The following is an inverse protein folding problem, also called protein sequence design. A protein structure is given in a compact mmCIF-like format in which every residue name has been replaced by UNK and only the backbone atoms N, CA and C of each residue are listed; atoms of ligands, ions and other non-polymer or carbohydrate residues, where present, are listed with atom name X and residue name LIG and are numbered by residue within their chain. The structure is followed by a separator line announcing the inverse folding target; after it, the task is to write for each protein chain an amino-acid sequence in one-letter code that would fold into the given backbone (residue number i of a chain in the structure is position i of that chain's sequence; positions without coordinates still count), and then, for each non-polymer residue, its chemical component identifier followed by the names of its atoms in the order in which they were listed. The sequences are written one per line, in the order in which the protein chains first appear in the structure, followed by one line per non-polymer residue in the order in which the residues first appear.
data_IF_425858526523
#
_entry.id   IF_425858526523
#
_cell.length_a   1.000
_cell.length_b   1.000
_cell.length_c   1.000
_cell.angle_alpha   90.00
_cell.angle_beta   90.00
_cell.angle_gamma   90.00
#
_symmetry.space_group_name_H-M   'P 1'
#
loop_
_entity.id
_entity.type
_entity.pdbx_description
1 polymer ?
#
# COMPACT_ATOMS: atom_id res chain seq x y z
N UNK A 1 -9.02 25.21 -18.96
CA UNK A 1 -9.76 24.87 -17.46
C UNK A 1 -9.04 25.69 -16.22
N UNK A 2 -9.59 26.36 -15.79
CA UNK A 2 -8.82 27.23 -14.52
C UNK A 2 -8.75 26.46 -13.47
N UNK A 3 -7.82 25.88 -13.04
CA UNK A 3 -7.79 24.85 -11.68
C UNK A 3 -8.92 25.96 -11.12
N UNK A 4 -10.09 25.20 -10.60
CA UNK A 4 -10.71 26.57 -9.10
C UNK A 4 -9.59 26.30 -7.68
N UNK A 5 -9.36 27.61 -7.47
CA UNK A 5 -8.18 27.23 -6.32
C UNK A 5 -9.14 26.70 -5.54
N UNK A 6 -8.84 26.00 -4.85
CA UNK A 6 -9.31 24.44 -3.92
C UNK A 6 -8.89 25.44 -2.82
N UNK A 7 -10.19 26.56 -1.91
CA UNK A 7 -9.72 26.79 -0.77
C UNK A 7 -9.53 25.29 0.15
N UNK A 8 -8.58 25.23 1.19
CA UNK A 8 -8.83 24.77 2.04
C UNK A 8 -9.25 25.62 3.37
N UNK A 9 -9.67 24.62 4.36
CA UNK A 9 -10.36 24.51 5.52
C UNK A 9 -9.97 24.26 6.81
N UNK A 10 -9.22 24.35 7.56
CA UNK A 10 -9.11 23.52 9.14
C UNK A 10 -10.22 24.27 10.47
N UNK A 11 -10.51 23.23 11.14
CA UNK A 11 -10.57 23.67 12.35
C UNK A 11 -10.61 23.01 13.80
N UNK A 12 -10.11 23.49 14.18
CA UNK A 12 -9.42 22.33 15.47
C UNK A 12 -9.86 23.58 17.54
N UNK A 13 -10.52 22.30 17.92
CA UNK A 13 -10.23 22.87 19.52
C UNK A 13 -9.22 22.87 19.82
N UNK A 14 -8.54 24.10 20.35
CA UNK A 14 -7.26 24.28 20.68
C UNK A 14 -6.94 24.40 22.23
N UNK A 15 -5.95 23.37 22.89
CA UNK A 15 -5.84 23.45 24.27
C UNK A 15 -4.48 24.52 24.34
N UNK A 16 -4.88 25.00 25.28
CA UNK A 16 -3.84 26.27 25.85
C UNK A 16 -3.21 25.83 27.33
N UNK A 17 -2.13 25.66 27.55
CA UNK A 17 -1.70 25.51 28.69
C UNK A 17 -1.96 26.63 30.01
N UNK A 18 -3.30 26.19 30.71
CA UNK A 18 -3.41 27.21 32.23
C UNK A 18 -4.48 27.66 31.94
N UNK A 19 -5.25 27.89 30.69
CA UNK A 19 -6.49 28.84 30.27
C UNK A 19 -6.91 27.66 29.77
N UNK A 20 -8.54 28.35 29.18
CA UNK A 20 -9.61 27.18 28.79
C UNK A 20 -9.18 27.41 27.02
N UNK A 21 -9.90 26.08 26.71
CA UNK A 21 -9.47 26.08 25.45
C UNK A 21 -10.56 26.64 24.27
N UNK A 22 -9.38 27.22 23.64
CA UNK A 22 -10.26 28.21 21.89
C UNK A 22 -10.73 27.28 20.97
N UNK A 23 -11.57 27.82 19.89
CA UNK A 23 -11.63 27.27 18.93
C UNK A 23 -11.22 27.96 17.38
N UNK A 24 -10.19 27.60 16.66
CA UNK A 24 -9.66 28.19 16.00
C UNK A 24 -9.92 27.12 14.24
N UNK A 25 -10.29 28.07 13.60
CA UNK A 25 -10.51 28.27 12.06
C UNK A 25 -9.99 28.80 11.50
N UNK A 26 -9.40 27.82 10.52
CA UNK A 26 -8.51 28.58 8.84
C UNK A 26 -8.70 27.80 7.99
N UNK A 27 -9.11 29.32 7.19
CA UNK A 27 -9.25 29.29 5.68
C UNK A 27 -7.85 29.90 5.16
N UNK A 28 -7.54 28.77 4.28
CA UNK A 28 -6.26 28.32 3.67
C UNK A 28 -6.49 28.94 2.00
N UNK A 29 -5.67 30.02 1.52
CA UNK A 29 -5.58 30.25 0.01
C UNK A 29 -4.28 29.81 -0.56
N UNK A 30 -3.44 30.38 -1.78
CA UNK A 30 -2.40 29.70 -2.36
C UNK A 30 -1.48 30.97 -1.33
N UNK A 31 -1.68 31.91 -1.28
CA UNK A 31 -0.77 33.45 -1.11
C UNK A 31 -0.99 33.92 0.26
N UNK A 32 -2.67 33.12 1.16
CA UNK A 32 -3.01 34.20 2.25
C UNK A 32 -3.76 33.33 2.77
N UNK A 33 -4.20 33.62 4.03
CA UNK A 33 -4.91 32.98 4.93
C UNK A 33 -5.89 33.77 5.77
N UNK A 34 -7.41 33.22 5.83
CA UNK A 34 -7.71 33.98 7.48
C UNK A 34 -8.06 32.70 8.32
N UNK A 35 -8.33 33.61 9.62
CA UNK A 35 -7.95 32.69 10.58
C UNK A 35 -9.36 33.02 11.57
N UNK A 36 -10.63 32.58 11.79
CA UNK A 36 -11.34 33.07 12.94
C UNK A 36 -11.61 32.62 14.41
N UNK A 37 -10.83 33.22 15.58
CA UNK A 37 -11.01 32.45 16.59
C UNK A 37 -11.69 33.10 17.72
N UNK A 38 -12.22 31.52 18.45
CA UNK A 38 -13.76 31.97 19.40
C UNK A 38 -13.53 31.03 20.98
N UNK A 39 -13.37 31.99 22.04
CA UNK A 39 -13.74 31.09 23.29
C UNK A 39 -15.34 30.94 23.65
N UNK A 40 -16.22 30.90 22.41
CA UNK A 40 -17.35 30.75 22.73
C UNK A 40 -18.44 31.63 23.41
N UNK A 41 -17.50 33.21 23.58
CA UNK A 41 -17.76 34.28 24.58
C UNK A 41 -17.69 35.66 23.47
N UNK A 42 -16.37 35.82 23.19
CA UNK A 42 -16.00 36.72 21.94
C UNK A 42 -15.53 36.09 20.99
N UNK A 43 -14.77 36.51 19.50
CA UNK A 43 -14.39 36.11 18.96
C UNK A 43 -13.41 37.16 18.02
N UNK A 44 -12.57 36.52 17.96
CA UNK A 44 -11.02 37.44 16.77
C UNK A 44 -10.85 36.70 15.68
N UNK A 45 -10.73 37.82 14.74
CA UNK A 45 -10.15 37.62 13.29
C UNK A 45 -8.86 38.13 13.12
N UNK A 46 -8.43 37.10 12.07
CA UNK A 46 -6.97 37.36 11.87
C UNK A 46 -7.38 37.08 9.75
N UNK A 47 -7.08 38.20 9.31
CA UNK A 47 -7.20 38.34 7.95
C UNK A 47 -5.96 38.70 7.67
N UNK A 48 -4.98 37.57 7.24
CA UNK A 48 -3.04 38.25 6.83
C UNK A 48 -3.01 38.10 5.26
N UNK A 49 -3.17 39.15 4.85
CA UNK A 49 -2.88 39.52 3.49
C UNK A 49 -2.30 38.82 2.60
N UNK A 50 -1.64 38.84 0.98
CA UNK A 50 -0.70 38.32 0.81
C UNK A 50 1.04 38.75 1.38
N UNK A 51 0.82 39.89 0.92
CA UNK A 51 2.03 40.86 0.94
C UNK A 51 2.40 40.56 2.77
N UNK A 52 1.36 40.47 3.45
CA UNK A 52 1.74 40.66 5.03
C UNK A 52 2.24 39.06 5.56
N UNK A 53 1.77 37.95 4.15
CA UNK A 53 2.21 36.43 4.49
C UNK A 53 3.77 36.38 3.35
N UNK A 54 3.48 36.98 2.56
CA UNK A 54 4.93 37.49 1.84
C UNK A 54 6.57 37.97 2.70
N UNK A 55 5.60 38.72 3.31
CA UNK A 55 7.28 39.56 3.97
C UNK A 55 7.37 38.52 5.39
N UNK A 56 6.09 38.07 5.93
CA UNK A 56 6.54 36.99 7.51
C UNK A 56 7.60 36.12 6.61
N UNK A 57 6.95 34.96 5.47
CA UNK A 57 7.87 34.15 4.79
C UNK A 57 9.14 34.74 4.67
N UNK A 58 9.49 35.50 4.18
CA UNK A 58 10.96 36.29 3.70
C UNK A 58 11.39 36.53 5.43
N UNK A 59 11.07 37.12 5.97
CA UNK A 59 11.90 37.13 7.36
C UNK A 59 12.18 35.58 8.05
N UNK A 60 12.08 34.42 7.55
CA UNK A 60 12.21 32.97 7.85
C UNK A 60 12.83 32.51 6.95
N UNK A 61 13.10 33.21 5.80
CA UNK A 61 14.06 32.98 4.58
C UNK A 61 12.93 31.40 4.11
N UNK A 62 12.12 31.79 3.60
CA UNK A 62 11.26 30.71 3.14
C UNK A 62 9.87 30.81 2.06
N UNK A 63 9.94 30.14 1.53
CA UNK A 63 8.62 30.41 0.49
C UNK A 63 7.49 30.65 1.38
N UNK A 64 6.33 31.10 0.45
CA UNK A 64 5.25 31.59 1.06
C UNK A 64 4.20 30.17 1.07
N UNK A 65 4.86 29.04 0.12
CA UNK A 65 3.75 27.95 0.00
C UNK A 65 4.22 27.24 1.82
N UNK A 66 5.90 27.00 1.88
CA UNK A 66 6.33 26.46 2.88
C UNK A 66 5.38 27.07 4.60
N UNK A 67 5.84 28.33 4.24
CA UNK A 67 5.04 29.34 5.74
C UNK A 67 3.66 29.08 5.63
N UNK A 68 2.71 28.76 4.47
CA UNK A 68 1.17 28.48 4.72
C UNK A 68 0.99 27.09 4.96
N UNK A 69 1.90 26.30 4.54
CA UNK A 69 1.96 24.70 5.17
C UNK A 69 2.33 24.39 6.08
N UNK A 70 2.92 25.16 6.89
CA UNK A 70 3.48 25.20 8.44
C UNK A 70 2.16 25.69 8.72
N UNK A 71 1.54 26.93 8.50
CA UNK A 71 0.54 27.22 9.52
C UNK A 71 -0.63 26.73 9.64
N UNK A 72 -0.92 25.53 7.98
CA UNK A 72 -1.94 24.62 7.84
C UNK A 72 -1.55 23.57 8.76
N UNK A 73 -0.64 22.77 8.88
CA UNK A 73 -0.18 21.53 9.99
C UNK A 73 -0.92 22.32 11.25
N UNK A 74 -0.30 23.28 11.74
CA UNK A 74 0.26 23.43 13.29
C UNK A 74 -1.35 23.93 13.87
N UNK A 75 -2.05 24.81 12.82
CA UNK A 75 -3.83 25.00 13.04
C UNK A 75 -4.29 23.96 13.24
N UNK A 76 -3.92 23.03 11.53
CA UNK A 76 -4.95 22.11 11.56
C UNK A 76 -5.07 20.99 12.57
N UNK A 77 -3.61 20.73 13.46
CA UNK A 77 -3.71 19.72 14.00
C UNK A 77 -3.18 20.28 15.49
N UNK A 78 -2.92 20.33 16.61
CA UNK A 78 -2.94 20.49 17.86
C UNK A 78 -1.33 19.42 17.79
N UNK A 79 -0.23 20.42 17.43
CA UNK A 79 0.92 19.56 17.62
C UNK A 79 1.55 19.50 19.15
N UNK A 80 1.78 18.29 19.36
CA UNK A 80 2.16 17.84 21.13
C UNK A 80 3.98 18.34 21.15
N UNK A 81 4.59 18.95 20.63
CA UNK A 81 6.00 19.13 20.60
C UNK A 81 6.19 20.70 20.65
N UNK A 82 4.63 21.21 20.27
CA UNK A 82 4.09 22.77 20.64
C UNK A 82 3.50 23.15 21.80
N UNK A 83 4.68 24.46 22.20
CA UNK A 83 3.52 25.47 22.73
C UNK A 83 3.00 26.23 22.20
N UNK A 84 2.03 26.34 22.76
CA UNK A 84 0.46 27.14 21.83
C UNK A 84 0.35 28.11 23.19
N UNK A 85 -0.24 29.36 22.32
CA UNK A 85 -0.23 30.59 23.17
C UNK A 85 -1.66 31.34 22.76
N UNK A 86 -2.31 32.10 23.12
CA UNK A 86 -3.68 32.86 23.11
C UNK A 86 -3.48 34.25 24.33
N UNK A 87 -2.23 35.07 24.34
CA UNK A 87 -3.02 36.27 24.87
C UNK A 87 -2.80 37.58 24.32
N UNK A 88 -3.37 38.58 25.80
CA UNK A 88 -3.65 40.10 25.13
C UNK A 88 -3.21 40.64 24.21
N UNK A 89 -3.29 41.31 23.66
CA UNK A 89 -1.99 42.42 22.92
C UNK A 89 -3.06 43.77 22.89
N UNK A 90 -2.65 44.87 22.23
CA UNK A 90 -3.16 46.37 22.50
C UNK A 90 -4.81 46.31 21.70
N UNK A 91 -5.70 47.12 22.18
CA UNK A 91 -6.34 47.09 21.50
C UNK A 91 -7.86 45.89 21.72
N UNK A 92 -7.84 45.33 22.73
CA UNK A 92 -8.55 44.68 22.73
C UNK A 92 -8.63 42.81 21.95
N UNK A 93 -6.98 43.42 20.73
CA UNK A 93 -6.61 42.31 20.23
C UNK A 93 -6.09 41.09 21.12
N UNK A 94 -6.09 40.07 20.55
CA UNK A 94 -5.03 38.81 21.02
C UNK A 94 -3.73 38.44 19.93
N UNK A 95 -3.25 37.96 20.54
CA UNK A 95 -1.77 37.44 19.87
C UNK A 95 -2.16 35.63 19.55
N UNK A 96 -2.11 35.11 18.67
CA UNK A 96 -2.24 33.78 18.76
C UNK A 96 -0.71 33.33 18.43
N UNK A 97 0.00 32.25 19.39
CA UNK A 97 1.18 31.91 18.47
C UNK A 97 1.55 30.30 19.10
N UNK A 98 2.14 29.91 18.42
CA UNK A 98 2.78 28.49 18.90
C UNK A 98 3.98 28.23 18.37
N UNK A 99 5.05 27.57 19.09
CA UNK A 99 6.97 27.53 18.92
C UNK A 99 7.03 25.86 17.77
N UNK A 100 7.90 26.03 16.95
CA UNK A 100 7.93 24.76 16.81
C UNK A 100 9.69 25.07 16.35
N UNK A 101 10.07 23.70 15.46
CA UNK A 101 11.44 23.70 15.71
C UNK A 101 11.76 23.67 13.85
N UNK A 102 12.89 24.27 13.59
CA UNK A 102 13.73 24.40 12.09
C UNK A 102 14.95 24.23 12.39
N UNK A 103 15.66 23.19 11.84
CA UNK A 103 17.47 23.08 11.50
C UNK A 103 17.91 23.27 13.19
N UNK A 104 17.30 22.49 14.04
CA UNK A 104 17.68 23.04 15.43
C UNK A 104 17.66 23.96 16.33
N UNK A 105 16.93 24.89 15.93
CA UNK A 105 16.13 26.11 16.42
C UNK A 105 14.72 26.52 16.72
N UNK A 106 14.83 26.36 17.92
CA UNK A 106 13.58 26.47 18.30
C UNK A 106 12.69 28.05 17.83
N UNK A 107 12.02 28.50 17.16
CA UNK A 107 11.07 29.38 16.63
C UNK A 107 9.55 29.63 17.32
N UNK A 108 9.24 31.06 17.43
CA UNK A 108 7.53 31.31 17.68
C UNK A 108 6.99 31.86 16.37
N UNK A 109 6.49 31.21 15.94
CA UNK A 109 4.93 31.82 15.26
C UNK A 109 3.69 32.41 16.14
N UNK A 110 4.05 33.55 15.36
CA UNK A 110 2.87 34.65 16.48
C UNK A 110 1.93 35.71 15.39
N UNK A 111 1.37 35.81 15.45
CA UNK A 111 -0.13 36.55 14.84
C UNK A 111 -1.21 37.20 15.50
N UNK A 112 -1.23 38.71 15.11
CA UNK A 112 -2.39 39.38 15.90
C UNK A 112 -3.87 39.22 15.16
N UNK A 113 -4.67 38.83 16.33
CA UNK A 113 -5.92 38.75 15.74
C UNK A 113 -6.88 39.87 16.32
N UNK A 114 -7.75 40.83 15.73
CA UNK A 114 -8.37 42.01 15.58
C UNK A 114 -9.76 41.19 16.49
N UNK A 115 -10.15 41.82 17.60
CA UNK A 115 -12.05 41.32 17.90
C UNK A 115 -13.20 41.71 16.77
N UNK A 116 -13.85 40.95 16.93
CA UNK A 116 -14.96 40.47 15.78
C UNK A 116 -15.93 41.89 16.57
N UNK A 117 -16.59 42.61 15.16
CA UNK A 117 -17.96 43.26 15.76
C UNK A 117 -19.06 42.26 16.29
N UNK A 118 -18.72 40.94 15.50
CA UNK A 118 -19.98 40.24 15.49
C UNK A 118 -19.78 38.68 16.14
N UNK A 119 -19.43 38.67 17.35
CA UNK A 119 -19.00 37.28 17.87
C UNK A 119 -19.83 36.54 17.67
N UNK A 120 -21.24 36.48 17.72
CA UNK A 120 -22.04 35.20 17.80
C UNK A 120 -21.85 35.11 16.67
N UNK A 121 -22.10 35.66 15.41
CA UNK A 121 -22.20 35.09 14.07
C UNK A 121 -20.43 33.98 13.24
N UNK A 122 -19.61 34.32 14.33
CA UNK A 122 -18.26 33.58 13.92
C UNK A 122 -18.48 32.66 14.73
N UNK A 123 -19.07 32.30 15.91
CA UNK A 123 -18.74 31.46 16.71
C UNK A 123 -20.28 30.44 16.20
N UNK A 124 -20.93 30.64 15.43
CA UNK A 124 -22.42 30.23 14.90
C UNK A 124 -21.63 29.72 13.37
N UNK A 125 -20.61 30.24 12.94
CA UNK A 125 -20.70 29.97 11.45
C UNK A 125 -19.04 28.77 11.41
N UNK A 126 -18.62 29.07 12.80
CA UNK A 126 -17.59 27.77 12.86
C UNK A 126 -18.44 26.55 13.15
N UNK A 127 -19.37 26.89 14.19
CA UNK A 127 -20.55 25.91 15.01
C UNK A 127 -20.71 24.59 13.37
N UNK A 128 -21.54 25.64 12.41
CA UNK A 128 -22.47 25.17 11.68
C UNK A 128 -20.94 24.20 10.41
N UNK A 129 -19.96 24.97 10.17
CA UNK A 129 -18.58 24.33 9.45
C UNK A 129 -18.05 23.22 10.31
N UNK A 130 -17.94 23.10 11.49
CA UNK A 130 -17.91 21.88 11.91
C UNK A 130 -19.64 20.37 12.33
N UNK A 131 -20.54 21.30 11.95
CA UNK A 131 -22.06 20.53 11.51
C UNK A 131 -21.74 19.47 10.00
N UNK A 132 -21.51 20.73 9.19
CA UNK A 132 -21.19 19.87 8.22
C UNK A 132 -20.37 19.41 7.89
N UNK A 133 -19.39 19.59 8.20
CA UNK A 133 -18.18 18.50 8.24
C UNK A 133 -18.50 17.33 8.95
N UNK A 134 -19.17 17.43 10.01
CA UNK A 134 -19.53 16.01 10.42
C UNK A 134 -20.78 14.99 10.10
N UNK A 135 -21.22 15.93 9.11
CA UNK A 135 -22.48 14.89 8.45
C UNK A 135 -21.52 14.57 7.52
N UNK A 136 -20.96 15.13 6.72
CA UNK A 136 -19.99 14.99 5.50
C UNK A 136 -19.42 13.69 5.73
N UNK A 137 -18.96 14.11 7.33
CA UNK A 137 -17.93 12.79 7.38
C UNK A 137 -18.98 11.09 7.37
N UNK A 138 -19.44 11.57 8.60
CA UNK A 138 -20.43 10.13 8.66
C UNK A 138 -21.41 9.32 7.67
N UNK A 139 -21.49 10.24 6.54
CA UNK A 139 -21.84 9.77 5.25
C UNK A 139 -20.66 9.03 4.62
N UNK A 140 -19.75 9.71 4.51
CA UNK A 140 -18.36 9.15 3.57
C UNK A 140 -17.82 7.70 4.53
N UNK A 141 -18.12 7.61 5.92
CA UNK A 141 -17.57 6.53 6.81
C UNK A 141 -18.62 5.31 6.13
N UNK A 142 -19.92 5.42 5.99
CA UNK A 142 -21.17 4.57 5.94
C UNK A 142 -20.59 4.00 4.68
N UNK A 143 -20.75 4.91 3.19
CA UNK A 143 -20.22 4.64 2.22
C UNK A 143 -18.88 3.71 1.90
N UNK A 144 -17.74 4.16 2.71
CA UNK A 144 -16.83 3.80 2.86
C UNK A 144 -16.82 2.04 3.26
N UNK A 145 -17.76 2.29 3.85
CA UNK A 145 -17.67 0.71 5.34
C UNK A 145 -18.58 -0.46 4.55
N UNK A 146 -19.97 0.14 3.76
CA UNK A 146 -20.73 -1.00 2.93
C UNK A 146 -19.50 -1.30 1.70
N UNK A 147 -18.80 -0.43 1.21
CA UNK A 147 -18.13 -0.63 -0.18
C UNK A 147 -16.94 -1.53 0.19
N UNK A 148 -16.08 -1.45 1.16
CA UNK A 148 -15.49 -2.55 2.13
C UNK A 148 -15.80 -3.84 2.38
N UNK A 149 -17.25 -3.90 3.04
CA UNK A 149 -17.88 -5.21 3.29
C UNK A 149 -18.08 -5.76 1.86
N UNK A 150 -18.72 -5.10 0.90
CA UNK A 150 -19.12 -5.69 -0.55
C UNK A 150 -17.57 -6.47 -0.67
N UNK A 151 -16.96 -5.50 -0.81
CA UNK A 151 -14.94 -6.26 -1.25
C UNK A 151 -14.66 -7.31 -0.77
N UNK A 152 -14.77 -7.16 0.47
CA UNK A 152 -14.68 -8.67 1.34
C UNK A 152 -15.32 -9.38 0.77
N UNK A 153 -16.79 -9.80 0.98
CA UNK A 153 -17.56 -10.99 0.70
C UNK A 153 -17.00 -11.27 -0.87
N UNK A 154 -16.32 -10.41 -1.65
CA UNK A 154 -16.40 -10.46 -3.00
C UNK A 154 -15.23 -11.71 -2.68
N UNK A 155 -14.00 -11.23 -2.25
CA UNK A 155 -12.38 -11.80 -2.22
C UNK A 155 -12.84 -13.19 -1.19
N UNK A 156 -13.80 -13.45 -0.29
CA UNK A 156 -14.13 -14.62 0.28
C UNK A 156 -14.75 -15.75 -1.08
N UNK A 157 -15.56 -15.16 -1.95
CA UNK A 157 -16.07 -15.76 -2.67
C UNK A 157 -14.89 -16.62 -3.71
N UNK A 158 -14.45 -15.20 -3.93
CA UNK A 158 -12.80 -15.87 -4.92
C UNK A 158 -12.08 -17.03 -4.28
N UNK A 159 -11.78 -16.79 -2.92
CA UNK A 159 -11.14 -17.50 -2.01
C UNK A 159 -11.78 -19.15 -2.07
N UNK A 160 -12.85 -18.78 -2.01
CA UNK A 160 -13.67 -20.53 -1.86
C UNK A 160 -13.41 -21.27 -3.12
N UNK A 161 -13.89 -19.94 -4.06
CA UNK A 161 -14.07 -20.43 -5.70
C UNK A 161 -12.08 -21.15 -6.17
N UNK A 162 -11.30 -20.85 -5.39
CA UNK A 162 -10.02 -20.69 -5.68
C UNK A 162 -9.72 -22.14 -5.29
N UNK A 163 -10.03 -22.71 -4.13
CA UNK A 163 -9.59 -23.66 -2.92
C UNK A 163 -10.58 -24.99 -3.61
N UNK A 164 -11.80 -25.03 -4.22
CA UNK A 164 -12.72 -25.72 -4.67
C UNK A 164 -11.83 -26.00 -5.94
N UNK A 165 -11.67 -25.18 -7.07
CA UNK A 165 -10.80 -25.87 -8.14
C UNK A 165 -9.55 -26.04 -7.81
N UNK A 166 -8.55 -26.23 -6.78
CA UNK A 166 -7.78 -26.74 -6.04
C UNK A 166 -8.06 -28.10 -6.40
N UNK A 167 -8.69 -28.31 -5.18
CA UNK A 167 -9.35 -29.99 -5.08
C UNK A 167 -9.50 -30.38 -6.30
N UNK A 168 -10.07 -29.72 -7.29
CA UNK A 168 -10.79 -30.74 -8.53
C UNK A 168 -9.54 -30.68 -9.39
N UNK A 169 -8.44 -29.86 -9.07
CA UNK A 169 -7.20 -29.93 -10.29
C UNK A 169 -6.81 -31.26 -9.60
N UNK A 170 -6.42 -31.31 -7.85
CA UNK A 170 -5.87 -32.58 -7.47
C UNK A 170 -6.75 -33.67 -8.01
N UNK A 171 -8.21 -33.72 -7.87
CA UNK A 171 -8.89 -35.07 -8.22
C UNK A 171 -8.42 -35.39 -9.64
N UNK A 172 -8.42 -34.87 -10.72
CA UNK A 172 -8.34 -34.60 -11.92
C UNK A 172 -6.76 -35.10 -12.39
N UNK A 173 -6.15 -34.72 -11.69
CA UNK A 173 -4.29 -35.49 -11.72
C UNK A 173 -4.11 -36.60 -11.24
N UNK A 174 -4.63 -37.05 -10.57
CA UNK A 174 -4.90 -38.05 -9.48
C UNK A 174 -5.55 -39.29 -10.25
N UNK A 175 -6.58 -38.99 -11.09
CA UNK A 175 -7.38 -39.84 -11.91
C UNK A 175 -6.62 -40.29 -13.76
N UNK A 176 -6.06 -38.90 -13.66
CA UNK A 176 -5.21 -38.91 -15.09
C UNK A 176 -4.23 -39.77 -14.71
N UNK A 177 -3.12 -39.41 -14.10
CA UNK A 177 -2.04 -40.55 -13.45
C UNK A 177 -2.50 -41.67 -13.67
N UNK A 178 -3.58 -42.36 -12.49
CA UNK A 178 -3.96 -43.41 -12.49
C UNK A 178 -4.08 -44.18 -13.66
N UNK A 179 -5.18 -43.71 -14.78
CA UNK A 179 -4.85 -44.02 -15.83
C UNK A 179 -3.97 -44.13 -17.29
N UNK A 180 -2.96 -43.18 -16.51
CA UNK A 180 -1.70 -43.61 -17.30
C UNK A 180 -0.74 -44.99 -17.12
N UNK A 181 -0.71 -44.98 -15.46
CA UNK A 181 -0.11 -46.11 -14.85
C UNK A 181 -0.89 -47.07 -15.45
N UNK A 182 -1.86 -47.59 -15.24
CA UNK A 182 -2.76 -48.79 -16.27
C UNK A 182 -2.34 -48.77 -17.48
N UNK A 183 -2.12 -47.62 -18.51
CA UNK A 183 -1.21 -48.16 -19.88
C UNK A 183 -0.04 -48.17 -19.59
N UNK A 184 0.47 -48.02 -18.65
CA UNK A 184 1.69 -48.26 -18.56
C UNK A 184 2.22 -49.91 -18.01
N UNK A 185 1.28 -50.09 -17.55
CA UNK A 185 1.07 -51.47 -16.84
C UNK A 185 0.57 -52.46 -17.45
N UNK A 186 -0.03 -52.27 -18.15
CA UNK A 186 -0.73 -53.31 -19.45
C UNK A 186 0.65 -53.37 -20.55
N UNK A 187 1.11 -51.91 -21.14
CA UNK A 187 1.90 -52.18 -22.15
C UNK A 187 3.37 -53.06 -21.34
N UNK A 188 3.86 -52.55 -20.09
CA UNK A 188 4.96 -53.42 -19.65
C UNK A 188 4.77 -54.64 -19.51
N UNK A 189 3.59 -55.25 -18.92
CA UNK A 189 3.07 -56.49 -18.94
C UNK A 189 3.36 -57.28 -20.30
N UNK A 190 2.48 -56.75 -21.53
CA UNK A 190 2.64 -57.12 -23.07
C UNK A 190 4.42 -57.11 -23.21
N UNK A 191 4.95 -56.40 -22.94
CA UNK A 191 6.67 -56.32 -22.88
C UNK A 191 7.51 -58.11 -22.27
N UNK A 192 6.99 -58.04 -21.19
CA UNK A 192 7.18 -59.19 -20.44
C UNK A 192 6.86 -60.37 -21.58
N UNK A 193 5.29 -60.49 -21.28
CA UNK A 193 5.12 -61.62 -22.19
C UNK A 193 5.34 -62.08 -23.43
N UNK A 194 5.84 -61.32 -24.46
CA UNK A 194 6.99 -61.15 -25.82
C UNK A 194 7.88 -61.83 -25.61
N UNK A 195 8.89 -60.88 -24.35
CA UNK A 195 10.04 -61.62 -24.04
C UNK A 195 10.42 -63.26 -23.46
N UNK A 196 8.94 -63.49 -22.44
CA UNK A 196 8.74 -64.45 -22.24
C UNK A 196 8.60 -65.77 -23.44
N UNK A 197 7.98 -65.45 -24.12
CA UNK A 197 7.71 -66.37 -25.66
C UNK A 197 9.11 -66.62 -26.53
N UNK A 198 9.84 -65.14 -26.26
CA UNK A 198 11.11 -65.38 -27.50
C UNK A 198 11.61 -66.24 -26.35
N UNK A 199 12.16 -65.93 -25.07
CA UNK A 199 12.88 -67.20 -24.06
C UNK A 199 12.25 -68.55 -24.42
N UNK A 200 11.22 -68.83 -24.40
CA UNK A 200 10.52 -70.06 -24.34
C UNK A 200 11.02 -70.62 -26.00
N UNK A 201 10.77 -69.67 -26.73
CA UNK A 201 10.85 -70.52 -28.30
C UNK A 201 12.63 -70.55 -28.44
N UNK A 202 13.46 -69.84 -27.50
CA UNK A 202 15.00 -70.23 -27.75
C UNK A 202 15.66 -71.35 -26.63
N UNK A 203 14.32 -71.25 -25.46
CA UNK A 203 14.91 -72.58 -25.08
C UNK A 203 14.47 -73.82 -25.40
N UNK A 204 13.51 -73.99 -26.21
CA UNK A 204 12.71 -75.15 -27.15
C UNK A 204 14.19 -75.50 -28.41
N UNK A 205 14.66 -74.67 -29.11
CA UNK A 205 15.80 -74.32 -29.73
C UNK A 205 17.24 -74.94 -29.36
N UNK A 206 16.93 -74.99 -27.76
CA UNK A 206 18.41 -75.24 -27.15
C UNK A 206 17.85 -76.92 -26.65
N UNK A 207 16.62 -77.21 -26.48
CA UNK A 207 16.17 -79.11 -26.14
C UNK A 207 16.47 -79.30 -27.58
N UNK A 208 16.41 -78.82 -28.51
CA UNK A 208 15.89 -79.58 -30.11
C UNK A 208 17.86 -78.96 -30.77
N UNK A 209 18.78 -79.06 -29.92
CA UNK A 209 20.31 -78.85 -30.53
C UNK A 209 21.15 -79.64 -29.21
N UNK A 210 21.05 -80.56 -29.55
CA UNK A 210 22.34 -81.76 -29.37
C UNK A 210 22.51 -82.51 -30.30
N UNK A 211 23.24 -82.06 -31.76
CA UNK A 211 24.48 -82.90 -31.96
C UNK A 211 24.88 -82.07 -33.30
N UNK A 212 25.85 -82.03 -32.93
CA UNK A 212 27.35 -81.48 -33.55
C UNK A 212 27.13 -80.50 -35.41
N UNK A 213 27.81 -79.92 -35.18
CA UNK A 213 29.10 -79.07 -35.82
C UNK A 213 29.48 -79.83 -37.18
N UNK A 214 30.32 -78.39 -38.42
CA UNK A 214 31.56 -78.33 -38.08
C UNK A 214 31.45 -76.92 -39.60
N UNK A 215 32.39 -76.06 -38.97
CA UNK A 215 33.95 -75.30 -39.41
C UNK A 215 33.26 -74.27 -40.30
N UNK A 216 33.53 -73.10 -40.40
CA UNK A 216 35.19 -73.03 -40.81
C UNK A 216 35.71 -71.64 -40.49
N UNK A 217 36.97 -71.47 -40.22
CA UNK A 217 37.53 -70.11 -39.82
C UNK A 217 38.32 -68.81 -40.26
N UNK A 218 38.03 -68.14 -39.53
CA UNK A 218 39.52 -67.09 -39.51
C UNK A 218 39.16 -65.68 -39.90
N UNK A 219 39.21 -64.84 -38.76
CA UNK A 219 39.53 -63.44 -39.33
C UNK A 219 39.34 -62.12 -38.01
N UNK A 220 39.91 -62.62 -36.57
CA UNK A 220 40.02 -61.92 -35.53
C UNK A 220 40.65 -60.39 -36.00
N UNK A 221 40.25 -59.37 -35.52
CA UNK A 221 40.42 -57.88 -34.87
C UNK A 221 39.70 -57.03 -34.08
N UNK A 222 40.25 -56.96 -32.94
CA UNK A 222 40.03 -55.98 -31.93
C UNK A 222 39.87 -54.48 -32.94
N UNK A 223 39.02 -53.62 -32.24
CA UNK A 223 39.59 -52.77 -31.17
C UNK A 223 38.26 -52.00 -31.10
N UNK A 224 38.53 -51.04 -29.85
CA UNK A 224 38.27 -50.45 -28.34
C UNK A 224 37.69 -49.24 -28.73
N UNK A 225 36.57 -48.53 -28.10
CA UNK A 225 36.39 -47.50 -27.47
C UNK A 225 36.32 -46.23 -27.83
N UNK A 226 34.71 -45.97 -27.93
CA UNK A 226 34.80 -44.29 -27.50
C UNK A 226 33.31 -44.23 -26.97
N UNK A 227 33.28 -43.69 -25.96
CA UNK A 227 33.59 -42.97 -24.69
C UNK A 227 33.16 -41.54 -25.89
N UNK A 228 32.60 -40.66 -24.56
CA UNK A 228 32.19 -39.35 -25.25
C UNK A 228 31.70 -38.43 -26.29
N UNK A 229 31.05 -37.13 -25.80
CA UNK A 229 31.07 -36.31 -25.13
C UNK A 229 29.55 -35.09 -25.47
N UNK A 230 29.50 -34.54 -24.45
CA UNK A 230 28.91 -33.47 -24.86
C UNK A 230 28.06 -32.58 -26.05
N UNK A 231 27.45 -31.62 -25.32
CA UNK A 231 27.15 -30.66 -24.11
C UNK A 231 26.35 -29.74 -24.61
N UNK A 232 25.56 -29.30 -23.35
CA UNK A 232 25.30 -28.14 -23.07
C UNK A 232 23.93 -27.77 -23.62
N UNK A 233 23.34 -27.10 -23.29
CA UNK A 233 22.96 -25.86 -22.57
C UNK A 233 23.01 -24.28 -22.78
N UNK A 234 21.68 -23.94 -23.25
CA UNK A 234 21.54 -22.28 -22.51
C UNK A 234 20.25 -22.11 -22.72
N UNK A 235 19.06 -22.24 -21.65
CA UNK A 235 18.68 -21.48 -20.26
C UNK A 235 19.02 -20.00 -20.44
N UNK A 236 18.02 -19.46 -20.47
CA UNK A 236 17.70 -17.82 -20.36
C UNK A 236 16.39 -17.46 -19.83
N UNK A 237 16.11 -17.97 -18.60
CA UNK A 237 15.41 -17.34 -17.68
C UNK A 237 15.00 -16.02 -17.73
N UNK A 238 13.32 -15.63 -17.15
CA UNK A 238 13.06 -14.42 -16.80
C UNK A 238 12.18 -14.85 -15.71
N UNK A 239 12.81 -15.25 -14.59
CA UNK A 239 11.77 -14.42 -13.00
C UNK A 239 12.19 -13.69 -12.88
N UNK A 240 11.04 -13.08 -12.59
CA UNK A 240 10.38 -11.68 -12.22
C UNK A 240 10.03 -11.63 -10.72
N UNK A 241 10.92 -10.76 -9.76
CA UNK A 241 10.79 -11.23 -8.76
C UNK A 241 9.52 -10.00 -7.81
N UNK A 242 9.00 -10.95 -7.13
CA UNK A 242 8.08 -9.80 -5.80
C UNK A 242 8.68 -10.06 -4.91
N UNK A 243 9.00 -9.03 -3.88
CA UNK A 243 9.54 -8.65 -2.60
C UNK A 243 8.35 -8.27 -2.21
N UNK A 244 7.77 -8.89 -0.99
CA UNK A 244 7.20 -8.73 0.72
C UNK A 244 7.88 -8.25 1.18
N UNK A 245 8.03 -7.06 2.13
CA UNK A 245 8.75 -6.54 3.12
C UNK A 245 7.91 -7.07 4.19
N UNK A 246 8.39 -7.79 5.46
CA UNK A 246 8.12 -8.14 6.38
C UNK A 246 8.77 -6.98 8.01
N UNK A 247 8.03 -6.23 8.51
CA UNK A 247 8.23 -5.39 9.58
C UNK A 247 8.33 -5.78 10.41
N UNK A 248 9.16 -6.15 11.46
CA UNK A 248 9.17 -6.23 13.27
C UNK A 248 9.35 -4.29 13.62
#
# INVERSE_FOLDING_TARGET
MVESEKTKHTCLRLEISGADPIFVKGTWHNSHFDISVTDGSSSWICNATEEEVAERAAQWDQPVSEYLELAERYLGFQQSNSVYGFSDALEGSKRLSWTFEKEGTKLEWRWKCKPSHDSKKITVGILDFLMEANIRLSEEVVNKTRSFEKMKSEAERCLAQGEKLCDEKTEFENATYAKFLSVLNSKKAKLRALRDKEDSVRAVAEEESTDKAESFDSGRSDNEQSEEEASKKASSSKARGRKRAVRS
#
